data_IF_442148284632
#
_entry.id   IF_442148284632
#
_cell.length_a   1.000
_cell.length_b   1.000
_cell.length_c   1.000
_cell.angle_alpha   90.00
_cell.angle_beta   90.00
_cell.angle_gamma   90.00
#
_symmetry.space_group_name_H-M   'P 1'
#
loop_
_entity.id
_entity.type
_entity.pdbx_description
1 polymer ?
#
# COMPACT_ATOMS: atom_id res chain seq x y z
N UNK A 1 -4.25 -13.43 -10.69
CA UNK A 1 -3.46 -13.33 -9.68
C UNK A 1 -3.70 -14.82 -8.91
N UNK A 2 -2.67 -15.21 -8.37
CA UNK A 2 -3.36 -16.78 -7.48
C UNK A 2 -3.16 -16.82 -6.27
N UNK A 3 -3.32 -15.28 -6.10
CA UNK A 3 -3.24 -15.09 -4.38
C UNK A 3 -4.57 -15.44 -3.86
N UNK A 4 -6.00 -15.10 -4.31
CA UNK A 4 -6.82 -15.56 -3.65
C UNK A 4 -7.49 -17.02 -3.51
N UNK A 5 -6.67 -17.89 -4.49
CA UNK A 5 -6.59 -19.91 -4.26
C UNK A 5 -5.60 -19.93 -2.98
N UNK A 6 -4.85 -19.14 -3.30
CA UNK A 6 -3.77 -19.44 -1.64
C UNK A 6 -4.31 -18.82 -0.58
N UNK A 7 -4.43 -17.99 -0.10
CA UNK A 7 -4.99 -17.02 1.09
C UNK A 7 -6.69 -17.55 1.23
N UNK A 8 -7.50 -17.76 0.41
CA UNK A 8 -8.96 -17.32 0.71
C UNK A 8 -9.63 -16.13 0.42
N UNK A 9 -10.41 -16.32 1.20
CA UNK A 9 -11.46 -14.93 1.32
C UNK A 9 -10.55 -14.11 2.25
N UNK A 10 -11.14 -12.46 2.07
CA UNK A 10 -9.91 -11.27 2.89
C UNK A 10 -10.49 -11.56 4.36
N UNK A 11 -9.62 -11.50 4.82
CA UNK A 11 -9.79 -11.32 7.03
C UNK A 11 -8.30 -10.26 7.33
N UNK A 12 -9.08 -9.60 7.42
CA UNK A 12 -8.49 -8.35 8.87
C UNK A 12 -8.32 -8.85 10.34
N UNK A 13 -7.23 -9.18 10.31
CA UNK A 13 -6.51 -9.30 11.78
C UNK A 13 -7.17 -8.49 12.74
N UNK A 14 -7.50 -8.97 13.93
CA UNK A 14 -7.87 -8.20 14.83
C UNK A 14 -7.19 -6.93 15.62
N UNK A 15 -7.90 -5.98 15.80
CA UNK A 15 -7.07 -4.95 16.57
C UNK A 15 -6.58 -5.00 17.30
N UNK A 16 -7.19 -5.89 18.57
CA UNK A 16 -6.34 -6.19 19.74
C UNK A 16 -5.17 -6.61 19.60
N UNK A 17 -5.23 -7.93 18.85
CA UNK A 17 -4.06 -8.45 18.68
C UNK A 17 -2.60 -8.19 17.78
N UNK A 18 -3.39 -6.91 17.01
CA UNK A 18 -2.21 -6.18 16.48
C UNK A 18 -1.11 -5.23 17.46
N UNK A 19 -2.31 -4.67 18.34
CA UNK A 19 -1.49 -3.79 19.18
C UNK A 19 -0.63 -4.36 20.43
N UNK A 20 -1.42 -5.65 20.82
CA UNK A 20 -0.88 -6.44 21.80
C UNK A 20 0.66 -6.61 21.65
N UNK A 21 0.77 -7.41 20.02
CA UNK A 21 1.87 -7.63 19.69
C UNK A 21 2.88 -6.84 19.30
N UNK A 22 2.48 -5.47 18.85
CA UNK A 22 2.94 -4.22 19.02
C UNK A 22 3.94 -3.95 20.16
N UNK A 23 2.77 -4.03 21.74
CA UNK A 23 3.71 -3.54 22.43
C UNK A 23 4.47 -4.62 23.32
N UNK A 24 4.30 -5.69 22.97
CA UNK A 24 5.27 -6.78 23.36
C UNK A 24 6.46 -6.84 22.24
N UNK A 25 6.37 -6.39 21.07
CA UNK A 25 7.75 -5.94 20.35
C UNK A 25 8.43 -5.20 20.81
N UNK A 26 8.00 -3.62 21.17
CA UNK A 26 8.61 -2.65 21.69
C UNK A 26 8.69 -2.75 22.89
N UNK A 27 8.09 -3.32 23.89
CA UNK A 27 9.53 -3.74 25.56
C UNK A 27 10.67 -4.61 24.74
N UNK A 28 10.25 -5.71 23.94
CA UNK A 28 11.68 -6.47 23.16
C UNK A 28 12.73 -5.74 23.12
N UNK A 29 12.29 -4.60 22.96
CA UNK A 29 13.65 -3.28 22.21
C UNK A 29 13.29 -3.19 20.56
N UNK A 30 12.22 -3.20 19.86
CA UNK A 30 11.77 -3.15 18.62
C UNK A 30 11.88 -1.92 18.55
N UNK A 31 11.89 -0.79 17.50
CA UNK A 31 12.22 0.60 17.15
C UNK A 31 11.34 0.63 15.94
N UNK A 32 11.09 -0.20 14.73
CA UNK A 32 10.09 0.44 13.80
C UNK A 32 9.11 -0.81 13.72
N UNK A 33 8.05 -0.76 13.54
CA UNK A 33 6.67 -1.72 13.49
C UNK A 33 6.16 -1.50 11.65
N UNK A 34 6.35 -2.40 11.28
CA UNK A 34 6.06 -2.46 9.38
C UNK A 34 4.48 -2.98 9.46
N UNK A 35 3.89 -2.15 9.15
CA UNK A 35 2.31 -2.75 8.75
C UNK A 35 2.58 -3.23 7.40
N UNK A 36 1.65 -4.73 7.16
CA UNK A 36 1.98 -5.26 6.00
C UNK A 36 0.64 -6.54 5.80
N UNK A 37 0.23 -6.15 4.56
CA UNK A 37 -0.78 -7.27 4.21
C UNK A 37 -0.69 -7.32 2.65
N UNK A 38 -1.68 -8.15 2.01
CA UNK A 38 -1.60 -8.33 0.34
C UNK A 38 -2.32 -6.78 0.03
N UNK A 39 -3.15 -6.76 0.58
CA UNK A 39 -3.81 -4.92 0.08
C UNK A 39 -3.94 -4.58 1.60
N UNK A 40 -2.97 -3.71 2.21
CA UNK A 40 -2.79 -3.15 3.25
C UNK A 40 -4.15 -2.21 3.74
N UNK A 41 -4.00 -1.09 2.29
CA UNK A 41 -5.43 0.08 2.29
C UNK A 41 -6.64 -0.17 3.14
N UNK A 42 -6.96 -1.55 2.76
CA UNK A 42 -8.44 -2.10 3.09
C UNK A 42 -8.83 -2.57 4.20
N UNK A 43 -7.31 -2.86 5.49
CA UNK A 43 -7.65 -3.44 6.58
C UNK A 43 -9.03 -2.74 7.40
N UNK A 44 -9.62 -3.66 7.94
CA UNK A 44 -10.73 -3.01 8.67
C UNK A 44 -12.22 -3.12 8.07
N UNK A 45 -12.34 -3.03 6.64
CA UNK A 45 -13.22 -3.17 5.71
C UNK A 45 -13.96 -4.32 6.22
N UNK A 46 -13.83 -5.11 6.71
CA UNK A 46 -14.87 -7.06 7.06
C UNK A 46 -14.42 -6.82 8.92
N UNK A 47 -14.10 -5.98 9.42
CA UNK A 47 -15.04 -5.64 10.80
C UNK A 47 -15.95 -4.31 11.01
N UNK A 48 -16.74 -4.85 11.73
CA UNK A 48 -18.15 -3.92 11.59
C UNK A 48 -18.25 -2.92 12.39
N UNK A 49 -17.27 -3.00 13.84
CA UNK A 49 -17.09 -1.71 14.72
C UNK A 49 -15.96 -2.34 15.97
N UNK A 50 -15.34 -1.52 16.02
CA UNK A 50 -14.23 -1.36 17.22
C UNK A 50 -15.10 -1.46 18.96
N UNK A 51 -14.33 -1.97 19.71
CA UNK A 51 -14.95 -1.92 21.55
C UNK A 51 -15.63 -0.46 21.47
N UNK A 52 -15.51 0.58 20.64
CA UNK A 52 -15.43 2.08 20.74
C UNK A 52 -16.47 2.68 20.37
N UNK A 53 -16.74 1.45 19.49
CA UNK A 53 -18.10 1.87 18.25
C UNK A 53 -17.59 2.94 16.93
N UNK A 54 -16.17 3.45 16.95
CA UNK A 54 -15.58 3.74 15.42
C UNK A 54 -15.59 2.05 14.46
N UNK A 55 -15.74 2.96 13.12
CA UNK A 55 -15.56 1.75 12.12
C UNK A 55 -14.11 1.84 12.24
N UNK A 56 -13.07 0.73 12.13
CA UNK A 56 -11.81 0.58 11.90
C UNK A 56 -11.28 0.63 11.07
N UNK A 57 -10.49 1.59 10.64
CA UNK A 57 -9.83 1.47 9.41
C UNK A 57 -8.26 1.55 9.34
N UNK A 58 -7.37 1.30 8.21
CA UNK A 58 -5.68 1.66 8.47
C UNK A 58 -5.36 3.01 8.89
N UNK A 59 -5.95 3.91 8.29
CA UNK A 59 -5.87 5.24 9.28
C UNK A 59 -5.68 5.34 10.62
N UNK A 60 -6.52 5.00 11.16
CA UNK A 60 -7.17 4.58 12.99
C UNK A 60 -6.22 3.68 13.21
N UNK A 61 -5.76 2.56 12.69
CA UNK A 61 -4.77 1.24 13.62
C UNK A 61 -3.63 1.91 13.48
N UNK A 62 -3.13 2.64 12.52
CA UNK A 62 -2.20 3.53 12.77
C UNK A 62 -1.96 4.56 14.00
N UNK A 63 -2.47 5.17 13.69
CA UNK A 63 -2.77 6.12 14.76
C UNK A 63 -2.80 5.46 16.66
N UNK A 64 -3.40 4.49 16.33
CA UNK A 64 -3.67 3.55 17.57
C UNK A 64 -2.03 2.90 18.04
N UNK A 65 -1.74 2.49 16.86
CA UNK A 65 0.00 1.51 16.56
C UNK A 65 1.03 3.19 17.11
N UNK A 66 0.50 4.04 16.35
CA UNK A 66 1.63 5.18 17.14
C UNK A 66 1.58 5.66 18.50
N UNK A 67 0.50 5.48 19.00
CA UNK A 67 0.46 5.74 20.46
C UNK A 67 1.06 4.76 20.89
N UNK A 68 1.27 3.62 20.68
CA UNK A 68 1.79 2.17 21.75
C UNK A 68 3.36 2.33 21.52
N UNK A 69 3.54 2.90 20.45
CA UNK A 69 5.12 3.29 19.34
C UNK A 69 5.68 4.31 20.24
N UNK A 70 5.14 5.71 20.44
CA UNK A 70 6.07 7.08 21.04
C UNK A 70 6.07 6.77 22.01
N UNK A 71 6.02 5.87 23.12
CA UNK A 71 6.79 6.05 24.77
C UNK A 71 8.13 5.60 24.51
N UNK A 72 8.26 4.50 23.40
CA UNK A 72 9.91 3.80 22.95
C UNK A 72 10.60 4.50 22.07
N UNK A 73 10.28 5.82 21.61
CA UNK A 73 10.73 6.33 20.35
C UNK A 73 10.62 5.68 19.30
N UNK A 74 9.79 4.80 18.98
CA UNK A 74 9.17 3.59 17.24
C UNK A 74 8.82 4.69 16.68
N UNK A 75 8.71 4.09 15.99
CA UNK A 75 7.88 4.51 14.54
C UNK A 75 7.11 3.60 13.80
N UNK A 76 6.34 4.09 12.84
CA UNK A 76 5.51 2.79 11.91
C UNK A 76 5.60 3.19 11.14
N UNK A 77 5.39 2.31 9.85
CA UNK A 77 5.68 2.48 8.40
C UNK A 77 4.54 1.53 7.86
N UNK A 78 3.89 1.42 6.50
CA UNK A 78 2.75 0.58 6.25
C UNK A 78 3.92 0.49 4.33
N UNK A 79 3.23 -0.97 4.38
CA UNK A 79 3.70 -1.45 2.76
C UNK A 79 2.31 -2.08 2.40
N UNK A 80 2.67 -2.08 0.58
CA UNK A 80 1.61 -2.80 0.27
C UNK A 80 0.41 -2.17 0.03
N UNK A 81 0.20 -0.98 -0.18
CA UNK A 81 -1.26 -0.17 -0.30
C UNK A 81 -1.07 -0.08 -2.20
N UNK A 82 -2.86 -0.24 -1.91
CA UNK A 82 -3.08 -0.08 -3.48
C UNK A 82 -3.30 1.79 -3.70
N UNK A 83 -3.47 2.28 -5.07
CA UNK A 83 -4.11 3.85 -5.14
C UNK A 83 -5.08 4.12 -4.47
N UNK A 84 -6.08 2.99 -4.92
CA UNK A 84 -7.81 3.00 -4.32
C UNK A 84 -7.89 3.09 -3.01
N UNK A 85 -6.44 2.47 -2.00
CA UNK A 85 -6.65 2.53 -0.40
C UNK A 85 -6.29 4.15 0.07
N UNK A 86 -5.36 4.88 -1.12
CA UNK A 86 -4.90 5.99 -0.30
C UNK A 86 -6.37 7.23 -0.17
N UNK A 87 -6.97 6.85 1.41
CA UNK A 87 -8.21 8.05 1.40
C UNK A 87 -7.30 8.86 1.92
N UNK A 88 -8.35 9.99 2.02
CA UNK A 88 -8.07 11.75 2.99
C UNK A 88 -7.58 11.47 4.32
N UNK A 89 -8.49 10.56 5.15
CA UNK A 89 -8.18 10.30 6.35
C UNK A 89 -6.50 9.23 6.77
N UNK A 90 -6.43 8.47 5.46
CA UNK A 90 -4.53 7.98 5.61
C UNK A 90 -4.02 8.68 5.17
N UNK A 91 -3.91 9.90 4.59
CA UNK A 91 -2.89 10.56 4.33
C UNK A 91 -2.73 11.70 5.06
N UNK A 92 -3.73 12.43 5.75
CA UNK A 92 -3.90 13.13 6.77
C UNK A 92 -2.97 12.54 8.02
N UNK A 93 -3.51 11.25 8.34
CA UNK A 93 -3.25 10.74 9.61
C UNK A 93 -1.34 10.70 9.16
N UNK A 94 -1.07 9.74 8.05
CA UNK A 94 0.85 10.12 8.01
C UNK A 94 1.26 11.22 7.71
N UNK A 95 0.71 12.40 7.44
CA UNK A 95 1.06 13.62 7.26
C UNK A 95 1.06 14.44 9.40
N UNK A 96 0.16 13.66 9.71
CA UNK A 96 -0.32 15.02 11.23
C UNK A 96 0.48 13.91 12.19
N UNK A 97 0.75 12.79 12.35
CA UNK A 97 1.19 11.77 13.47
C UNK A 97 2.42 11.36 12.99
N UNK A 98 3.61 11.93 13.98
CA UNK A 98 5.10 12.27 13.86
C UNK A 98 5.85 10.64 14.09
N UNK A 99 4.74 9.73 14.47
CA UNK A 99 5.29 8.07 14.34
C UNK A 99 5.16 7.77 13.30
N UNK A 100 4.12 8.34 12.65
CA UNK A 100 3.84 7.80 10.50
C UNK A 100 5.13 8.41 9.88
N UNK A 101 5.74 7.35 9.25
CA UNK A 101 6.54 7.39 8.88
C UNK A 101 6.36 7.91 7.07
N UNK A 102 6.69 9.20 6.72
CA UNK A 102 6.31 10.30 5.10
C UNK A 102 6.81 8.69 3.88
N UNK A 103 6.43 7.64 4.43
CA UNK A 103 6.85 6.58 3.34
C UNK A 103 5.85 5.53 3.15
N UNK A 104 5.27 5.66 1.33
CA UNK A 104 4.46 4.76 0.66
C UNK A 104 5.11 3.61 -0.26
N UNK A 105 4.72 2.68 -0.37
CA UNK A 105 4.55 2.11 -0.86
C UNK A 105 3.19 1.51 -2.03
N UNK A 106 3.19 2.06 -3.00
CA UNK A 106 2.16 1.28 -4.20
C UNK A 106 2.41 1.11 -5.18
N UNK A 107 2.24 -0.43 -5.44
CA UNK A 107 2.79 -1.26 -6.65
C UNK A 107 1.70 -1.11 -7.48
N UNK A 108 2.11 -0.38 -8.44
CA UNK A 108 1.56 0.21 -9.71
C UNK A 108 1.02 -0.79 -10.43
N UNK A 109 1.87 -1.63 -11.09
CA UNK A 109 2.05 -3.15 -11.25
C UNK A 109 2.41 -2.48 -12.92
N UNK A 110 1.48 -1.56 -13.49
CA UNK A 110 1.24 -0.77 -14.86
C UNK A 110 0.87 0.34 -14.91
N UNK A 111 0.97 1.48 -15.91
CA UNK A 111 0.20 2.88 -16.35
C UNK A 111 -0.45 2.87 -17.01
N UNK A 112 -0.49 1.66 -18.06
CA UNK A 112 -1.60 1.98 -19.45
C UNK A 112 -2.88 1.14 -18.83
N UNK A 113 -4.12 1.74 -19.29
CA UNK A 113 -5.49 1.82 -18.58
C UNK A 113 -5.62 0.33 -19.50
N UNK A 114 -5.66 0.02 -20.14
CA UNK A 114 -5.95 -1.26 -20.97
C UNK A 114 -5.07 -2.36 -20.82
N UNK A 115 -4.23 -2.23 -20.31
CA UNK A 115 -3.29 -2.82 -19.13
C UNK A 115 -3.64 -3.68 -18.44
N UNK A 116 -3.80 -2.20 -16.76
CA UNK A 116 -4.51 -2.03 -16.09
C UNK A 116 -5.67 -3.20 -16.33
N UNK A 117 -6.54 -2.86 -17.27
CA UNK A 117 -7.88 -3.42 -16.92
C UNK A 117 -7.87 -5.15 -17.23
N UNK A 118 -6.75 -5.87 -17.96
CA UNK A 118 -6.58 -6.96 -18.42
C UNK A 118 -5.81 -7.45 -16.90
N UNK A 119 -5.22 -6.66 -16.01
CA UNK A 119 -4.80 -7.43 -14.84
C UNK A 119 -6.02 -7.32 -13.78
N UNK A 120 -7.26 -7.07 -14.35
CA UNK A 120 -7.97 -6.88 -12.87
C UNK A 120 -8.07 -5.48 -12.62
N UNK A 121 -7.61 -4.75 -12.34
CA UNK A 121 -6.81 -3.48 -11.62
C UNK A 121 -7.61 -2.56 -12.85
N UNK A 122 -7.86 -1.25 -11.94
CA UNK A 122 -8.30 0.03 -11.98
C UNK A 122 -7.76 1.50 -12.30
N UNK A 123 -7.92 2.28 -12.90
CA UNK A 123 -6.92 3.53 -12.98
C UNK A 123 -6.17 4.00 -14.04
N UNK A 124 -6.27 5.40 -14.48
CA UNK A 124 -5.14 5.55 -15.31
C UNK A 124 -3.30 6.18 -14.94
N UNK A 125 -3.35 6.58 -16.06
CA UNK A 125 -1.59 7.58 -15.73
C UNK A 125 -2.08 8.55 -15.44
N UNK A 126 -3.12 9.37 -15.50
CA UNK A 126 -3.48 10.77 -14.85
C UNK A 126 -4.15 10.63 -13.83
N UNK A 127 -4.97 9.78 -12.71
CA UNK A 127 -4.80 9.32 -11.62
C UNK A 127 -3.78 8.99 -11.00
N UNK A 128 -3.16 8.28 -11.50
CA UNK A 128 -1.73 7.78 -10.93
C UNK A 128 -0.64 8.96 -10.73
N UNK A 129 -0.42 10.04 -11.51
CA UNK A 129 -0.31 11.21 -11.56
C UNK A 129 -0.53 12.06 -10.41
N UNK A 130 -1.70 12.41 -10.36
CA UNK A 130 -2.77 13.04 -9.28
C UNK A 130 -2.08 12.86 -8.51
N UNK A 131 -2.37 11.23 -7.95
CA UNK A 131 -1.95 10.78 -6.54
C UNK A 131 -0.33 11.02 -6.18
N UNK A 132 0.30 10.82 -6.88
CA UNK A 132 1.88 10.81 -6.68
C UNK A 132 1.76 12.45 -6.58
N UNK A 133 1.72 13.29 -6.83
CA UNK A 133 1.54 14.90 -6.97
C UNK A 133 1.03 15.09 -5.83
N UNK A 134 -0.01 15.17 -5.25
CA UNK A 134 -0.99 15.60 -4.45
C UNK A 134 -0.35 14.95 -2.68
N UNK A 135 0.81 13.20 -2.98
CA UNK A 135 1.45 12.86 -1.65
C UNK A 135 2.83 13.49 -1.63
N UNK A 136 3.24 14.15 -2.07
CA UNK A 136 4.61 15.23 -2.21
C UNK A 136 4.31 16.07 -1.92
N UNK A 137 3.00 16.89 -2.13
CA UNK A 137 2.54 18.26 -1.80
C UNK A 137 1.87 18.06 -0.20
N UNK A 138 1.26 17.61 -0.06
CA UNK A 138 0.30 17.32 1.53
C UNK A 138 1.31 16.92 2.57
N UNK A 139 2.48 15.62 2.39
CA UNK A 139 3.21 15.52 2.98
C UNK A 139 4.42 15.80 3.09
N UNK A 140 5.03 16.31 4.08
CA UNK A 140 6.61 16.59 3.68
C UNK A 140 7.61 15.72 4.05
N UNK A 141 8.40 15.46 3.18
CA UNK A 141 9.55 14.73 3.17
C UNK A 141 9.25 13.46 2.61
N UNK A 142 8.26 13.02 1.59
CA UNK A 142 7.45 11.82 1.14
C UNK A 142 8.36 10.99 0.42
N UNK A 143 8.53 10.01 0.69
CA UNK A 143 9.20 8.89 0.30
C UNK A 143 8.27 8.17 -0.33
N UNK A 144 8.51 7.60 -1.80
CA UNK A 144 7.87 6.88 -2.68
C UNK A 144 8.37 5.83 -3.39
N UNK A 145 7.89 4.15 -2.93
CA UNK A 145 7.83 3.48 -3.88
C UNK A 145 7.02 2.84 -4.85
N UNK A 146 7.60 2.15 -5.65
CA UNK A 146 6.83 1.39 -6.38
C UNK A 146 7.26 0.10 -7.13
N UNK A 147 6.15 -0.57 -7.58
CA UNK A 147 6.71 -1.60 -8.15
C UNK A 147 5.83 -1.61 -9.85
N UNK A 148 6.52 -1.83 -10.91
CA UNK A 148 6.16 -2.02 -12.16
C UNK A 148 6.00 -3.51 -12.60
N UNK A 149 5.41 -3.97 -13.42
CA UNK A 149 5.77 -5.33 -14.38
C UNK A 149 5.63 -5.02 -15.83
N UNK A 150 6.34 -5.62 -16.58
CA UNK A 150 6.56 -5.70 -17.94
C UNK A 150 6.17 -7.34 -18.15
N UNK A 151 5.84 -7.19 -19.73
CA UNK A 151 5.93 -7.99 -20.28
C UNK A 151 4.72 -9.09 -19.87
N UNK A 152 3.33 -8.54 -19.46
CA UNK A 152 1.82 -9.13 -18.86
C UNK A 152 1.35 -9.31 -20.27
N UNK A 153 0.29 -10.63 -20.68
CA UNK A 153 0.24 -11.33 -21.70
C UNK A 153 -0.86 -9.85 -22.99
N UNK A 154 0.02 -9.97 -24.01
CA UNK A 154 -0.94 -8.95 -25.07
C UNK A 154 -0.48 -7.52 -24.19
N UNK A 155 0.28 -7.33 -23.81
CA UNK A 155 0.98 -6.09 -23.76
C UNK A 155 2.08 -5.30 -25.37
N UNK A 156 1.91 -4.41 -25.23
CA UNK A 156 2.73 -3.58 -26.30
C UNK A 156 4.03 -2.92 -26.27
N UNK A 157 5.20 -2.92 -26.71
CA UNK A 157 6.66 -2.15 -26.90
C UNK A 157 5.93 -0.77 -26.74
N UNK A 158 4.66 -0.11 -26.73
CA UNK A 158 4.39 1.49 -26.88
C UNK A 158 4.08 1.26 -25.38
N UNK A 159 3.39 0.00 -24.75
CA UNK A 159 2.54 0.43 -23.37
C UNK A 159 3.78 0.01 -22.80
N UNK A 160 4.94 -0.66 -22.89
CA UNK A 160 5.74 -0.84 -22.01
C UNK A 160 6.77 0.57 -21.80
N UNK A 161 7.26 1.21 -23.09
CA UNK A 161 7.60 2.70 -22.84
C UNK A 161 7.04 3.41 -22.13
N UNK A 162 5.59 3.23 -22.18
CA UNK A 162 4.86 4.71 -21.80
C UNK A 162 4.96 4.16 -20.09
N UNK A 163 5.38 2.74 -19.40
CA UNK A 163 5.28 2.90 -18.32
C UNK A 163 6.50 2.64 -17.62
N UNK A 164 7.78 2.89 -18.57
CA UNK A 164 9.10 3.41 -18.41
C UNK A 164 9.07 4.95 -18.53
N UNK A 165 8.47 5.20 -19.11
CA UNK A 165 8.19 6.87 -19.16
C UNK A 165 7.99 7.63 -17.64
N UNK A 166 6.47 6.81 -17.77
CA UNK A 166 5.60 7.39 -16.14
C UNK A 166 6.82 6.85 -15.12
N UNK A 167 7.75 6.29 -14.97
CA UNK A 167 8.55 5.93 -13.75
C UNK A 167 9.15 7.17 -13.59
N UNK A 168 9.79 7.36 -15.18
CA UNK A 168 11.41 8.28 -15.22
C UNK A 168 10.43 9.90 -14.66
N UNK A 169 9.43 9.54 -14.94
CA UNK A 169 8.42 11.57 -14.93
C UNK A 169 8.38 11.43 -13.79
N UNK A 170 8.04 10.43 -12.70
CA UNK A 170 7.36 10.12 -11.41
C UNK A 170 8.39 10.22 -10.50
N UNK A 171 9.73 10.06 -10.96
CA UNK A 171 10.88 10.16 -9.95
C UNK A 171 11.17 9.98 -8.53
N UNK A 172 10.64 7.98 -8.40
CA UNK A 172 10.54 7.69 -7.25
C UNK A 172 11.53 7.39 -6.80
N UNK A 173 11.61 7.32 -5.58
CA UNK A 173 12.90 6.84 -4.27
C UNK A 173 13.26 5.82 -4.69
N UNK A 174 12.41 4.77 -4.56
CA UNK A 174 12.63 3.19 -5.21
C UNK A 174 11.30 2.63 -5.92
N UNK A 175 12.14 2.28 -7.15
CA UNK A 175 11.29 1.48 -8.12
C UNK A 175 11.77 0.34 -8.50
N UNK A 176 11.21 -1.23 -8.53
CA UNK A 176 11.65 -2.14 -8.91
C UNK A 176 10.47 -2.86 -9.58
N UNK A 177 11.12 -3.61 -11.21
CA UNK A 177 10.49 -3.74 -12.29
C UNK A 177 10.30 -5.26 -12.24
N UNK A 178 9.26 -5.88 -12.17
CA UNK A 178 9.14 -6.83 -12.46
C UNK A 178 9.24 -7.79 -14.09
N UNK A 179 9.69 -8.92 -14.53
CA UNK A 179 8.69 -9.44 -15.48
C UNK A 179 7.78 -10.60 -15.40
N UNK A 180 6.64 -10.50 -16.46
CA UNK A 180 5.76 -11.61 -15.91
C UNK A 180 6.23 -12.90 -15.67
N UNK A 181 5.74 -13.41 -15.11
CA UNK A 181 5.66 -14.65 -14.85
C UNK A 181 4.34 -16.00 -14.73
N UNK A 182 3.76 -16.60 -16.21
CA UNK A 182 2.96 -17.27 -15.84
C UNK A 182 2.61 -18.18 -14.69
N UNK A 183 1.56 -18.02 -14.12
CA UNK A 183 1.14 -19.31 -12.76
C UNK A 183 0.09 -19.52 -13.36
N UNK A 184 0.16 -21.59 -13.20
CA UNK A 184 -0.87 -21.97 -13.58
C UNK A 184 -2.24 -21.76 -13.03
N UNK A 185 -3.63 -22.23 -13.51
CA UNK A 185 -4.80 -21.78 -12.81
C UNK A 185 -5.38 -20.13 -12.83
N UNK A 186 -4.33 -19.64 -13.41
CA UNK A 186 -5.36 -17.79 -13.19
C UNK A 186 -5.28 -17.47 -14.59
N UNK A 187 -6.14 -16.62 -14.95
CA UNK A 187 -6.33 -16.14 -16.24
C UNK A 187 -5.23 -15.37 -16.78
N UNK A 188 -4.53 -15.18 -16.46
CA UNK A 188 -2.87 -14.54 -17.12
C UNK A 188 -1.79 -15.88 -17.53
N UNK A 189 -2.64 -17.34 -17.16
CA UNK A 189 -1.46 -17.97 -18.15
C UNK A 189 -1.89 -18.78 -19.26
#
# INVERSE_FOLDING_TARGET
CAIPYIRGHYQSRPADEILSEVSSLMEGGVREIILIGQDTGIWGNDIAETNTGEVPTLAWLMRQVAQVVRPYNGWVRVLYLQPEGMTDELISTIRDTPECLPYIDIPIQHCSERVLARMGRSGSVRELRSLFDRLRREIPGMVLRTTGMCGFPGETEEESDELYDFIQEQEFDYTSVFTYSPEEGTAGA
#
